data_IF_052142171916
#
_entry.id   IF_052142171916
#
_cell.length_a   1.000
_cell.length_b   1.000
_cell.length_c   1.000
_cell.angle_alpha   90.00
_cell.angle_beta   90.00
_cell.angle_gamma   90.00
#
_symmetry.space_group_name_H-M   'P 1'
#
loop_
_entity.id
_entity.type
_entity.pdbx_description
1 polymer ?
#
# COMPACT_ATOMS: atom_id res chain seq x y z
N UNK A 1 -21.12 -19.13 -27.71
CA UNK A 1 -20.24 -20.34 -27.31
C UNK A 1 -19.95 -19.63 -26.12
N UNK A 2 -19.02 -20.20 -25.10
CA UNK A 2 -18.35 -19.03 -24.38
C UNK A 2 -17.22 -20.09 -23.91
N UNK A 3 -16.24 -20.08 -23.94
CA UNK A 3 -14.97 -20.26 -23.90
C UNK A 3 -13.73 -20.12 -23.15
N UNK A 4 -13.35 -20.77 -22.28
CA UNK A 4 -12.23 -20.69 -21.13
C UNK A 4 -11.11 -20.09 -21.88
N UNK A 5 -10.73 -19.07 -21.40
CA UNK A 5 -9.37 -18.77 -21.87
C UNK A 5 -8.20 -18.10 -20.52
N UNK A 6 -6.84 -18.42 -20.69
CA UNK A 6 -5.94 -17.68 -19.29
C UNK A 6 -5.05 -16.48 -20.24
N UNK A 7 -5.32 -15.52 -19.36
CA UNK A 7 -4.04 -14.39 -19.90
C UNK A 7 -2.69 -14.73 -19.21
N UNK A 8 -1.56 -14.61 -20.24
CA UNK A 8 -0.73 -14.73 -19.92
C UNK A 8 0.28 -13.45 -20.58
N UNK A 9 0.94 -13.10 -20.13
CA UNK A 9 1.29 -11.45 -20.78
C UNK A 9 0.41 -11.07 -21.55
N UNK A 10 0.65 -10.45 -22.80
CA UNK A 10 -0.21 -9.75 -23.96
C UNK A 10 -0.71 -11.30 -24.54
N UNK A 11 -0.77 -12.16 -24.50
CA UNK A 11 -1.73 -13.10 -25.26
C UNK A 11 -2.70 -13.84 -24.04
N UNK A 12 -4.00 -14.26 -25.13
CA UNK A 12 -4.77 -15.12 -24.36
C UNK A 12 -5.05 -16.60 -24.66
N UNK A 13 -4.44 -17.60 -23.88
CA UNK A 13 -4.56 -19.41 -24.22
C UNK A 13 -5.67 -19.46 -24.00
N UNK A 14 -6.56 -20.55 -24.97
CA UNK A 14 -7.83 -20.65 -24.92
C UNK A 14 -7.48 -22.26 -24.77
N UNK A 15 -8.01 -22.50 -23.89
CA UNK A 15 -7.56 -23.93 -23.08
C UNK A 15 -8.60 -25.37 -23.78
N UNK A 16 -9.41 -25.37 -24.93
CA UNK A 16 -10.27 -25.93 -25.14
C UNK A 16 -10.13 -25.83 -26.96
N UNK A 17 -9.94 -27.09 -27.17
CA UNK A 17 -9.45 -27.44 -29.02
C UNK A 17 -10.86 -26.58 -29.91
N UNK A 18 -10.41 -26.06 -30.98
CA UNK A 18 -10.96 -24.86 -31.44
C UNK A 18 -11.30 -26.00 -32.91
N UNK A 19 -11.42 -27.20 -32.54
CA UNK A 19 -11.73 -28.21 -33.93
C UNK A 19 -12.82 -27.37 -35.19
N UNK A 20 -14.04 -27.16 -34.49
CA UNK A 20 -14.79 -26.09 -35.78
C UNK A 20 -14.58 -24.48 -36.41
N UNK A 21 -13.19 -24.46 -35.89
CA UNK A 21 -12.85 -22.92 -36.77
C UNK A 21 -11.86 -23.44 -37.53
N UNK A 22 -12.22 -23.04 -38.83
CA UNK A 22 -11.07 -23.23 -40.06
C UNK A 22 -10.10 -21.69 -39.56
N UNK A 23 -8.33 -22.71 -39.97
CA UNK A 23 -7.88 -21.79 -39.95
C UNK A 23 -7.76 -20.58 -40.82
N UNK A 24 -7.20 -19.05 -40.80
CA UNK A 24 -7.45 -17.92 -41.16
C UNK A 24 -9.13 -17.27 -40.82
N UNK A 25 -9.63 -18.22 -40.03
CA UNK A 25 -11.23 -17.54 -39.53
C UNK A 25 -10.65 -15.99 -38.75
N UNK A 26 -11.47 -15.36 -38.92
CA UNK A 26 -11.11 -14.27 -37.77
C UNK A 26 -12.33 -14.49 -36.67
N UNK A 27 -11.69 -14.00 -35.62
CA UNK A 27 -12.83 -14.52 -34.60
C UNK A 27 -12.80 -13.08 -33.39
N UNK A 28 -13.96 -12.53 -32.95
CA UNK A 28 -14.57 -11.57 -32.01
C UNK A 28 -14.60 -12.41 -30.72
N UNK A 29 -13.48 -11.33 -29.82
CA UNK A 29 -13.67 -11.91 -28.44
C UNK A 29 -14.35 -11.52 -27.53
N UNK A 30 -15.67 -11.99 -26.57
CA UNK A 30 -16.06 -11.65 -25.61
C UNK A 30 -15.32 -11.47 -24.63
N UNK A 31 -14.65 -10.95 -24.06
CA UNK A 31 -13.96 -11.23 -22.56
C UNK A 31 -14.62 -11.12 -20.98
N UNK A 32 -15.29 -11.89 -20.04
CA UNK A 32 -15.70 -11.50 -19.35
C UNK A 32 -14.56 -12.27 -18.31
N UNK A 33 -14.08 -11.09 -16.73
CA UNK A 33 -13.04 -11.41 -16.14
C UNK A 33 -14.27 -12.41 -15.00
N UNK A 34 -13.69 -13.05 -14.76
CA UNK A 34 -13.65 -14.26 -13.65
C UNK A 34 -13.21 -14.19 -12.56
N UNK A 35 -13.09 -12.69 -12.13
CA UNK A 35 -12.30 -12.77 -10.49
C UNK A 35 -12.84 -13.81 -9.75
N UNK A 36 -12.13 -15.09 -10.00
CA UNK A 36 -11.96 -15.78 -8.44
C UNK A 36 -11.55 -14.98 -7.14
N UNK A 37 -12.67 -14.40 -6.41
CA UNK A 37 -12.67 -14.25 -5.76
C UNK A 37 -11.82 -14.83 -4.67
N UNK A 38 -10.78 -14.06 -4.50
CA UNK A 38 -9.22 -15.01 -3.80
C UNK A 38 -10.27 -14.68 -2.33
N UNK A 39 -10.47 -16.12 -1.86
CA UNK A 39 -11.45 -16.06 -0.34
C UNK A 39 -10.39 -15.35 0.26
N UNK A 40 -10.98 -13.95 0.70
CA UNK A 40 -10.05 -13.18 1.69
C UNK A 40 -10.48 -13.99 2.67
N UNK A 41 -9.12 -14.58 3.16
CA UNK A 41 -8.94 -15.51 4.55
C UNK A 41 -9.72 -14.80 5.43
N UNK A 42 -10.75 -14.53 5.98
CA UNK A 42 -11.17 -14.42 7.19
C UNK A 42 -10.81 -15.04 8.04
N UNK A 43 -9.24 -14.76 8.40
CA UNK A 43 -8.52 -15.66 9.11
C UNK A 43 -9.41 -15.09 10.61
N UNK A 44 -10.20 -15.49 11.03
CA UNK A 44 -10.59 -15.29 12.11
C UNK A 44 -10.04 -15.28 13.39
N UNK A 45 -8.46 -14.41 13.53
CA UNK A 45 -7.27 -14.38 14.16
C UNK A 45 -8.27 -13.06 14.91
N UNK A 46 -8.59 -13.68 16.30
CA UNK A 46 -8.64 -12.89 17.19
C UNK A 46 -7.92 -11.73 17.24
N UNK A 47 -8.38 -10.82 18.25
CA UNK A 47 -7.93 -9.51 18.43
C UNK A 47 -6.03 -9.83 18.69
N UNK A 48 -5.89 -10.63 19.83
CA UNK A 48 -4.66 -10.59 20.23
C UNK A 48 -3.80 -11.31 18.76
N UNK A 49 -4.30 -12.61 17.67
CA UNK A 49 -3.57 -13.01 17.18
C UNK A 49 -2.74 -11.67 16.30
N UNK A 50 -3.98 -10.89 16.03
CA UNK A 50 -3.96 -9.69 15.01
C UNK A 50 -2.96 -8.91 15.30
N UNK A 51 -2.69 -8.44 16.59
CA UNK A 51 -1.79 -7.56 16.98
C UNK A 51 -0.48 -8.29 17.42
N UNK A 52 -0.33 -10.10 17.77
CA UNK A 52 1.27 -9.90 17.82
C UNK A 52 1.42 -9.98 16.44
N UNK A 53 0.57 -10.42 15.18
CA UNK A 53 1.25 -10.31 13.82
C UNK A 53 2.12 -8.85 13.64
N UNK A 54 0.57 -8.06 13.94
CA UNK A 54 1.00 -6.92 13.28
C UNK A 54 2.47 -5.96 14.14
N UNK A 55 2.70 -6.62 15.55
CA UNK A 55 3.72 -6.61 16.47
C UNK A 55 4.83 -7.01 15.52
N UNK A 56 5.16 -8.10 15.23
CA UNK A 56 5.72 -8.47 14.41
C UNK A 56 6.45 -8.37 13.12
N UNK A 57 5.54 -7.83 12.59
CA UNK A 57 5.67 -6.84 10.85
C UNK A 57 6.21 -5.49 11.44
N UNK A 58 5.87 -4.69 12.09
CA UNK A 58 6.01 -3.35 12.86
C UNK A 58 6.98 -3.04 13.60
N UNK A 59 7.39 -4.07 14.34
CA UNK A 59 7.70 -4.15 16.04
C UNK A 59 6.89 -3.59 16.95
N UNK A 60 7.51 -3.71 18.41
CA UNK A 60 6.44 -2.99 19.14
C UNK A 60 7.15 -1.66 19.50
N UNK A 61 6.26 -0.87 19.37
CA UNK A 61 6.49 0.91 19.51
C UNK A 61 6.41 1.19 20.96
N UNK A 62 5.55 0.73 21.50
CA UNK A 62 4.77 1.23 22.94
C UNK A 62 6.63 0.49 24.12
N UNK A 63 6.46 1.49 24.82
CA UNK A 63 7.57 1.36 25.95
C UNK A 63 8.84 0.90 25.36
N UNK A 64 9.72 1.23 24.44
CA UNK A 64 11.10 1.59 23.85
C UNK A 64 12.25 2.41 24.05
N UNK A 65 13.02 2.31 24.91
CA UNK A 65 13.68 3.42 25.67
C UNK A 65 14.05 4.47 24.68
N UNK A 66 14.48 3.42 23.85
CA UNK A 66 15.34 4.30 22.57
C UNK A 66 14.22 5.40 21.66
N UNK A 67 13.45 5.12 21.53
CA UNK A 67 12.42 6.08 20.99
C UNK A 67 12.10 7.22 22.07
N UNK A 68 12.14 6.84 23.41
CA UNK A 68 11.49 7.64 24.23
C UNK A 68 12.63 8.93 24.59
N UNK A 69 13.65 8.74 24.53
CA UNK A 69 14.97 9.31 24.47
C UNK A 69 14.93 10.62 23.32
N UNK A 70 14.52 9.93 22.25
CA UNK A 70 14.90 10.56 20.67
C UNK A 70 13.40 11.67 20.73
N UNK A 71 12.58 11.12 21.47
CA UNK A 71 10.76 12.18 21.20
C UNK A 71 11.31 13.24 22.62
N UNK A 72 11.72 12.57 23.61
CA UNK A 72 12.55 13.54 24.39
C UNK A 72 13.55 15.15 23.67
N UNK A 73 14.39 14.81 22.90
CA UNK A 73 15.58 15.13 22.64
C UNK A 73 14.51 15.94 21.64
N UNK A 74 13.51 15.61 20.46
CA UNK A 74 13.02 16.25 19.80
C UNK A 74 12.20 17.27 20.65
N UNK A 75 11.77 17.44 21.50
CA UNK A 75 10.47 18.00 22.61
C UNK A 75 11.26 19.11 22.88
N UNK A 76 12.66 19.04 23.83
CA UNK A 76 13.49 19.66 23.58
C UNK A 76 14.04 20.74 22.98
N UNK A 77 14.22 20.27 21.97
CA UNK A 77 14.80 21.15 20.76
C UNK A 77 13.54 22.00 19.92
N UNK A 78 12.54 21.31 20.05
CA UNK A 78 11.35 22.41 19.58
C UNK A 78 11.26 23.60 20.55
N UNK A 79 10.74 23.34 21.97
CA UNK A 79 11.05 23.90 23.21
C UNK A 79 12.40 24.89 23.09
N UNK A 80 13.61 24.85 23.03
CA UNK A 80 14.32 25.57 22.42
C UNK A 80 14.23 26.36 21.42
N UNK A 81 13.66 26.49 20.48
CA UNK A 81 13.42 27.17 19.73
C UNK A 81 12.38 28.77 19.69
N UNK A 82 13.48 29.16 20.07
CA UNK A 82 13.16 31.24 20.65
C UNK A 82 12.29 31.27 19.84
N UNK A 83 11.83 30.98 18.66
CA UNK A 83 11.50 32.03 17.37
C UNK A 83 11.95 32.24 16.40
N UNK A 84 11.96 32.97 15.39
CA UNK A 84 12.65 33.74 14.57
C UNK A 84 12.69 35.20 15.12
N UNK A 85 14.23 35.56 14.69
CA UNK A 85 14.55 36.77 15.50
C UNK A 85 13.90 37.88 14.60
N UNK A 86 13.09 38.85 15.17
CA UNK A 86 11.81 39.59 14.74
C UNK A 86 12.65 40.51 14.39
N UNK A 87 13.57 41.00 13.95
CA UNK A 87 14.03 41.96 13.56
C UNK A 87 13.16 43.20 13.77
N UNK A 88 13.04 44.14 15.22
CA UNK A 88 12.03 45.07 14.84
C UNK A 88 12.12 45.93 14.16
N UNK A 89 10.96 46.26 13.99
CA UNK A 89 10.69 47.00 12.59
C UNK A 89 11.18 48.82 13.02
N UNK A 90 11.27 49.12 14.80
CA UNK A 90 11.64 49.84 14.86
C UNK A 90 13.07 50.55 14.99
N UNK A 91 14.09 49.82 14.45
CA UNK A 91 15.31 50.12 13.80
C UNK A 91 15.88 51.19 12.82
N UNK A 92 14.55 51.52 11.84
CA UNK A 92 14.58 51.88 10.68
C UNK A 92 14.67 53.43 11.43
N UNK A 93 15.04 54.06 12.25
CA UNK A 93 15.55 55.45 12.11
C UNK A 93 16.81 55.71 12.35
N UNK A 94 17.24 56.12 10.78
CA UNK A 94 18.62 56.88 10.96
C UNK A 94 19.20 57.29 9.53
N UNK A 95 18.63 58.48 9.09
CA UNK A 95 19.21 59.33 7.90
C UNK A 95 18.30 60.12 7.15
#
# INVERSE_FOLDING_TARGET
MKIKGIKRGQNIEILEQLNNIPDGTEIILDLEFIQKQIPDPKLNLTEEKRLAKLNKLFGVWKNQPDLTEIFAEIDQQRHTYQGRTLNSIDDQNNG
#
